data_IF_167380378465
#
_entry.id   IF_167380378465
#
_cell.length_a   1.000
_cell.length_b   1.000
_cell.length_c   1.000
_cell.angle_alpha   90.00
_cell.angle_beta   90.00
_cell.angle_gamma   90.00
#
_symmetry.space_group_name_H-M   'P 1'
#
loop_
_entity.id
_entity.type
_entity.pdbx_description
1 polymer ?
#
# COMPACT_ATOMS: atom_id res chain seq x y z
N UNK A 1 -12.61 -8.75 -10.67
CA UNK A 1 -11.59 -8.72 -9.76
C UNK A 1 -11.52 -7.21 -9.08
N UNK A 2 -11.02 -6.74 -7.99
CA UNK A 2 -11.16 -5.30 -7.40
C UNK A 2 -10.16 -5.39 -7.10
N UNK A 3 -9.55 -3.85 -7.10
CA UNK A 3 -8.03 -3.43 -6.22
C UNK A 3 -8.00 -3.14 -4.50
N UNK A 4 -7.27 -2.81 -3.89
CA UNK A 4 -6.96 -2.87 -2.35
C UNK A 4 -8.62 -1.53 -2.39
N UNK A 5 -8.92 -0.64 -2.56
CA UNK A 5 -10.00 0.32 -2.73
C UNK A 5 -11.07 -0.45 -2.79
N UNK A 6 -11.24 -1.51 -4.33
CA UNK A 6 -12.58 -2.19 -4.23
C UNK A 6 -13.10 -3.14 -3.18
N UNK A 7 -11.63 -4.03 -2.39
CA UNK A 7 -11.78 -4.84 -1.43
C UNK A 7 -12.32 -4.03 -0.20
N UNK A 8 -11.86 -2.80 0.49
CA UNK A 8 -12.52 -2.06 1.20
C UNK A 8 -13.96 -1.13 1.16
N UNK A 9 -14.49 -0.94 -0.08
CA UNK A 9 -15.43 -0.73 -0.12
C UNK A 9 -17.10 -2.15 -0.19
N UNK A 10 -15.90 -3.40 -0.36
CA UNK A 10 -16.55 -4.48 -0.71
C UNK A 10 -17.02 -4.74 1.03
N UNK A 11 -15.99 -4.85 1.39
CA UNK A 11 -16.00 -4.77 2.92
C UNK A 11 -17.23 -3.91 3.48
N UNK A 12 -17.02 -2.60 3.18
CA UNK A 12 -17.76 -1.85 4.33
C UNK A 12 -19.16 -2.02 3.84
N UNK A 13 -19.64 -2.02 2.65
CA UNK A 13 -21.30 -2.56 2.18
C UNK A 13 -21.63 -4.04 2.74
N UNK A 14 -20.34 -5.05 3.06
CA UNK A 14 -20.93 -5.99 3.79
C UNK A 14 -21.57 -6.31 5.29
N UNK A 15 -20.48 -4.98 5.75
CA UNK A 15 -20.76 -4.77 7.12
C UNK A 15 -22.26 -3.55 7.35
N UNK A 16 -22.34 -2.97 6.01
CA UNK A 16 -23.45 -2.23 6.54
C UNK A 16 -24.82 -2.94 6.09
N UNK A 17 -25.08 -4.15 5.24
CA UNK A 17 -25.73 -4.83 4.95
C UNK A 17 -26.11 -5.58 6.65
N UNK A 18 -25.31 -6.07 6.89
CA UNK A 18 -24.79 -6.66 8.33
C UNK A 18 -25.53 -6.57 9.18
N UNK A 19 -25.44 -4.98 9.51
CA UNK A 19 -26.23 -3.83 10.44
C UNK A 19 -27.56 -4.00 10.42
N UNK A 20 -28.11 -4.59 9.01
CA UNK A 20 -29.32 -4.10 8.70
C UNK A 20 -29.64 -2.62 7.43
N UNK A 21 -28.67 -2.02 6.90
CA UNK A 21 -29.29 -1.16 5.80
C UNK A 21 -29.69 -1.84 5.00
N UNK A 22 -30.68 -1.31 4.27
CA UNK A 22 -31.10 -2.00 2.87
C UNK A 22 -30.65 -1.92 1.40
N UNK A 23 -29.58 -1.28 1.62
CA UNK A 23 -28.66 -1.44 0.36
C UNK A 23 -27.47 -0.57 1.00
N UNK A 24 -26.24 -1.19 0.13
CA UNK A 24 -24.90 -0.66 0.47
C UNK A 24 -24.53 1.67 0.10
N UNK A 25 -24.24 2.26 1.13
CA UNK A 25 -24.32 3.81 1.19
C UNK A 25 -23.68 4.17 -0.25
N UNK A 26 -22.54 3.15 -0.52
CA UNK A 26 -21.92 3.05 -2.03
C UNK A 26 -22.17 2.34 -2.76
N UNK A 27 -22.67 2.87 -4.26
CA UNK A 27 -23.18 1.89 -5.17
C UNK A 27 -22.19 1.11 -5.83
N UNK A 28 -22.20 0.29 -6.45
CA UNK A 28 -20.98 -0.33 -6.99
C UNK A 28 -20.85 -0.11 -8.52
N UNK A 29 -19.36 0.23 -9.22
CA UNK A 29 -19.63 0.67 -10.23
C UNK A 29 -19.34 -0.19 -10.70
N UNK A 30 -19.97 -1.06 -11.87
CA UNK A 30 -19.74 -2.28 -12.64
C UNK A 30 -19.02 -1.86 -14.27
N UNK A 31 -19.26 -0.83 -14.67
CA UNK A 31 -18.76 -0.34 -15.85
C UNK A 31 -17.13 -0.01 -16.37
N UNK A 32 -17.20 -1.20 -16.38
CA UNK A 32 -15.09 -1.75 -16.90
C UNK A 32 -15.02 -1.21 -18.34
N UNK A 33 -15.94 -1.34 -19.07
CA UNK A 33 -15.66 -0.68 -20.36
C UNK A 33 -15.14 1.10 -20.50
N UNK A 34 -15.46 2.02 -19.55
CA UNK A 34 -14.88 3.28 -19.38
C UNK A 34 -13.73 3.26 -19.06
N UNK A 35 -12.59 2.03 -18.65
CA UNK A 35 -11.59 1.76 -18.56
C UNK A 35 -10.87 1.37 -19.34
N UNK A 36 -11.40 1.05 -20.90
CA UNK A 36 -10.72 0.45 -21.31
C UNK A 36 -9.89 1.04 -22.28
N UNK A 37 -8.47 1.00 -22.50
CA UNK A 37 -7.74 1.81 -23.39
C UNK A 37 -8.25 2.32 -24.92
N UNK A 38 -7.67 3.62 -25.16
CA UNK A 38 -8.42 4.14 -26.65
C UNK A 38 -8.37 2.57 -28.07
N UNK A 39 -9.31 2.68 -28.80
CA UNK A 39 -8.42 1.99 -29.86
C UNK A 39 -8.81 2.17 -30.98
N UNK A 40 -7.18 2.00 -31.71
CA UNK A 40 -6.41 1.44 -30.94
C UNK A 40 -5.57 1.92 -29.92
N UNK A 41 -4.67 1.13 -29.33
CA UNK A 41 -4.17 1.59 -28.03
C UNK A 41 -3.06 2.66 -28.44
N UNK A 42 -2.95 3.64 -27.53
CA UNK A 42 -2.18 4.59 -27.97
C UNK A 42 -1.21 5.15 -26.26
N UNK A 43 -0.09 4.25 -26.63
CA UNK A 43 -0.01 4.31 -25.39
C UNK A 43 1.11 5.69 -24.97
N UNK A 44 1.26 6.70 -23.93
CA UNK A 44 2.20 7.72 -24.53
C UNK A 44 3.47 8.17 -23.99
N UNK A 45 3.57 7.16 -23.11
CA UNK A 45 5.04 6.67 -22.23
C UNK A 45 5.16 4.52 -22.58
N UNK A 46 6.77 4.47 -22.61
CA UNK A 46 6.96 3.59 -21.79
C UNK A 46 6.77 2.94 -21.24
N UNK A 47 6.14 1.54 -21.32
CA UNK A 47 5.74 0.02 -20.17
C UNK A 47 6.86 -0.50 -20.30
N UNK A 48 7.99 -0.43 -19.45
CA UNK A 48 8.70 -1.82 -19.17
C UNK A 48 8.06 -2.64 -17.95
N UNK A 49 6.96 -2.50 -17.88
CA UNK A 49 6.56 -3.72 -17.32
C UNK A 49 6.49 -5.19 -18.02
N UNK A 50 6.19 -4.31 -19.72
CA UNK A 50 6.01 -5.32 -20.70
C UNK A 50 7.10 -5.66 -21.46
N UNK A 51 8.52 -5.45 -21.29
CA UNK A 51 9.44 -6.13 -21.73
C UNK A 51 9.86 -7.46 -21.33
N UNK A 52 10.66 -8.29 -22.38
CA UNK A 52 10.53 -9.75 -22.18
C UNK A 52 11.74 -10.10 -20.90
N UNK A 53 10.55 -10.18 -19.92
CA UNK A 53 11.64 -10.69 -18.57
C UNK A 53 12.69 -11.73 -18.52
N UNK A 54 13.78 -12.40 -18.51
CA UNK A 54 14.47 -13.70 -17.93
C UNK A 54 13.65 -14.47 -17.28
N UNK A 55 13.58 -15.72 -17.16
CA UNK A 55 12.76 -16.51 -16.22
C UNK A 55 12.66 -16.15 -15.27
N UNK A 56 11.67 -16.45 -14.00
CA UNK A 56 11.84 -15.82 -12.88
C UNK A 56 13.00 -16.42 -12.24
N UNK A 57 13.48 -15.47 -11.15
CA UNK A 57 14.12 -15.88 -10.32
C UNK A 57 13.77 -17.18 -9.60
N UNK A 58 14.15 -18.20 -9.17
CA UNK A 58 13.17 -19.13 -8.04
C UNK A 58 12.76 -18.42 -6.61
N UNK A 59 11.77 -18.56 -6.45
CA UNK A 59 11.25 -18.09 -5.00
C UNK A 59 12.36 -18.42 -3.78
N UNK A 60 12.87 -17.92 -2.97
CA UNK A 60 13.24 -17.46 -1.86
C UNK A 60 12.78 -18.89 -0.98
N UNK A 61 13.73 -19.66 -0.16
CA UNK A 61 13.81 -21.02 0.72
C UNK A 61 12.12 -20.58 1.50
N UNK A 62 11.23 -21.37 1.63
CA UNK A 62 10.41 -20.86 2.75
C UNK A 62 10.90 -20.85 3.93
N UNK A 63 10.99 -20.04 4.68
CA UNK A 63 11.62 -19.42 5.99
C UNK A 63 12.53 -18.25 6.09
N UNK A 64 13.23 -17.59 4.97
CA UNK A 64 14.08 -16.86 4.63
C UNK A 64 13.14 -15.30 4.73
N UNK A 65 12.31 -15.19 4.15
CA UNK A 65 11.53 -13.96 4.41
C UNK A 65 10.76 -13.61 5.73
N UNK A 66 10.98 -12.40 6.33
CA UNK A 66 10.48 -12.08 7.56
C UNK A 66 9.81 -11.12 7.43
N UNK A 67 8.31 -11.07 7.85
CA UNK A 67 7.33 -10.11 7.71
C UNK A 67 6.91 -9.09 9.02
N UNK A 68 7.85 -7.69 9.10
CA UNK A 68 7.70 -6.82 10.52
C UNK A 68 6.90 -5.93 9.94
N UNK A 69 6.11 -5.49 10.79
CA UNK A 69 5.82 -4.47 10.64
C UNK A 69 6.13 -3.09 12.17
N UNK A 70 5.94 -2.15 11.30
CA UNK A 70 6.10 -0.83 11.62
C UNK A 70 5.34 0.51 11.98
N UNK A 71 5.24 0.78 12.63
CA UNK A 71 3.93 1.69 13.28
C UNK A 71 4.47 3.43 13.16
N UNK A 72 4.52 4.26 12.53
CA UNK A 72 4.50 5.53 12.49
C UNK A 72 3.49 6.78 13.13
N UNK A 73 3.72 7.28 13.78
CA UNK A 73 3.03 8.22 14.49
C UNK A 73 2.91 9.81 13.74
N UNK A 74 2.25 10.38 14.24
CA UNK A 74 1.86 12.08 13.24
C UNK A 74 3.20 12.86 13.26
N UNK A 75 3.68 12.64 14.68
CA UNK A 75 5.34 13.05 14.87
C UNK A 75 6.21 12.79 14.26
N UNK A 76 6.54 10.97 13.91
CA UNK A 76 7.49 10.50 13.03
C UNK A 76 7.01 11.28 11.90
N UNK A 77 5.97 11.17 11.45
CA UNK A 77 5.97 11.78 10.07
C UNK A 77 6.45 12.94 9.79
N UNK A 78 5.79 13.70 10.68
CA UNK A 78 6.31 15.17 10.88
C UNK A 78 7.82 15.36 10.71
N UNK A 79 8.71 14.29 11.54
CA UNK A 79 10.02 14.85 11.58
C UNK A 79 10.32 14.20 10.04
N UNK A 80 9.77 13.20 9.54
CA UNK A 80 10.56 12.57 8.25
C UNK A 80 10.10 14.39 7.15
N UNK A 81 9.30 14.94 7.23
CA UNK A 81 9.24 15.65 6.09
C UNK A 81 9.52 17.14 6.82
N UNK A 82 10.52 17.29 7.80
CA UNK A 82 11.15 18.31 7.65
C UNK A 82 12.11 19.03 7.04
N UNK A 83 11.90 20.30 6.37
CA UNK A 83 12.38 20.82 5.31
C UNK A 83 14.09 20.69 5.10
N UNK A 84 14.76 20.42 6.41
CA UNK A 84 15.96 20.62 6.26
C UNK A 84 16.50 18.95 5.72
N UNK A 85 15.71 17.92 5.58
CA UNK A 85 15.36 16.53 5.14
C UNK A 85 15.31 16.57 3.02
N UNK A 86 14.64 17.14 3.36
CA UNK A 86 14.02 17.35 1.90
C UNK A 86 14.46 18.07 0.53
N UNK A 87 14.74 17.94 -0.74
CA UNK A 87 15.24 18.49 -1.25
C UNK A 87 13.73 19.57 -1.53
N UNK A 88 15.14 20.91 -1.75
CA UNK A 88 14.26 22.20 -1.83
C UNK A 88 12.60 22.31 -2.33
N UNK A 89 12.88 21.47 -3.82
CA UNK A 89 11.38 21.11 -4.60
C UNK A 89 10.12 20.79 -3.53
N UNK A 90 10.60 19.86 -2.79
CA UNK A 90 9.41 19.09 -2.19
C UNK A 90 9.28 20.36 -0.76
N UNK A 91 9.94 20.95 -0.45
CA UNK A 91 9.69 21.85 1.12
C UNK A 91 8.06 22.31 1.12
N UNK A 92 7.22 22.26 0.36
CA UNK A 92 5.87 22.68 0.33
C UNK A 92 5.08 21.75 -0.15
N UNK A 93 5.02 21.02 -0.81
CA UNK A 93 4.26 19.93 -2.06
C UNK A 93 4.90 18.63 -1.35
N UNK A 94 5.49 18.51 -0.22
CA UNK A 94 5.33 16.50 -0.14
C UNK A 94 4.00 16.47 0.95
N UNK A 95 3.04 15.48 0.60
CA UNK A 95 2.01 14.58 1.16
C UNK A 95 2.64 13.75 2.18
N UNK A 96 2.00 13.42 3.66
CA UNK A 96 2.34 12.14 4.46
C UNK A 96 2.74 10.87 3.65
N UNK A 97 2.30 10.55 2.28
CA UNK A 97 2.58 9.61 1.51
C UNK A 97 3.70 9.70 0.64
N UNK A 98 3.83 11.01 0.40
CA UNK A 98 5.23 11.21 -0.66
C UNK A 98 6.31 10.84 0.22
N UNK A 99 7.40 10.10 -0.10
CA UNK A 99 8.70 9.13 0.02
C UNK A 99 9.39 10.32 -0.11
N UNK A 100 10.25 10.74 1.05
CA UNK A 100 11.78 10.98 1.50
C UNK A 100 12.14 9.63 0.54
N UNK A 101 13.64 10.66 -0.75
CA UNK A 101 14.06 9.13 -1.74
C UNK A 101 15.28 8.60 -1.04
N UNK A 102 15.41 9.13 0.16
CA UNK A 102 16.66 8.30 0.93
C UNK A 102 16.12 7.08 1.61
N UNK A 103 14.68 6.77 1.64
CA UNK A 103 14.32 5.08 2.11
C UNK A 103 14.41 4.58 0.67
N UNK A 104 15.44 4.41 -0.52
CA UNK A 104 15.76 3.41 -0.92
C UNK A 104 16.78 2.68 -0.83
N UNK A 105 16.60 1.62 0.52
CA UNK A 105 17.31 0.82 0.43
C UNK A 105 18.22 0.38 1.91
N UNK A 106 18.02 1.58 2.50
CA UNK A 106 18.64 2.05 3.74
C UNK A 106 18.05 1.06 5.03
N UNK A 107 18.69 0.30 5.66
CA UNK A 107 18.57 -0.83 6.23
C UNK A 107 17.44 -0.51 7.37
N UNK A 108 16.26 -1.55 7.30
CA UNK A 108 15.35 -1.49 8.01
C UNK A 108 15.50 -1.82 9.44
N UNK A 109 16.78 -2.24 9.74
CA UNK A 109 17.48 -2.71 11.21
C UNK A 109 17.60 -2.10 12.85
N UNK A 110 17.35 -0.65 12.49
CA UNK A 110 17.34 0.78 13.01
C UNK A 110 16.07 0.87 13.73
N UNK A 111 14.88 0.41 13.26
CA UNK A 111 13.49 0.40 13.66
C UNK A 111 13.02 -0.31 14.51
N UNK A 112 12.85 0.03 16.01
CA UNK A 112 12.72 -0.41 17.32
C UNK A 112 11.91 -1.46 17.12
N UNK A 113 11.48 -2.31 17.35
CA UNK A 113 10.26 -3.46 16.82
C UNK A 113 9.29 -2.83 18.58
N UNK A 114 8.22 -2.15 18.64
CA UNK A 114 7.61 -2.63 20.09
C UNK A 114 7.06 -3.94 19.98
N UNK A 115 7.65 -4.78 20.45
CA UNK A 115 6.98 -6.36 20.23
C UNK A 115 5.98 -6.06 21.79
N UNK A 116 4.31 -5.81 21.18
CA UNK A 116 3.21 -6.42 21.75
C UNK A 116 2.23 -6.94 21.86
N UNK A 117 2.84 -8.32 22.06
CA UNK A 117 2.16 -10.05 22.13
C UNK A 117 0.93 -10.00 23.00
N UNK A 118 -0.04 -9.72 22.86
CA UNK A 118 -0.85 -10.37 24.04
C UNK A 118 -0.07 -11.62 24.45
N UNK A 119 -0.12 -11.65 25.29
CA UNK A 119 0.11 -13.79 26.05
C UNK A 119 -0.98 -14.02 26.08
N UNK A 120 -1.44 -14.92 25.04
CA UNK A 120 -2.39 -15.91 25.22
C UNK A 120 -2.46 -16.68 26.38
N UNK A 121 -3.43 -17.19 27.35
CA UNK A 121 -3.59 -17.38 28.44
C UNK A 121 -2.89 -18.99 28.11
N UNK A 122 -1.67 -20.02 29.08
CA UNK A 122 -1.68 -20.94 28.45
C UNK A 122 -2.70 -22.01 29.28
N UNK A 123 -3.40 -22.38 28.26
CA UNK A 123 -4.61 -23.82 28.58
C UNK A 123 -4.25 -25.16 28.75
N UNK A 124 -3.52 -25.24 30.21
CA UNK A 124 -3.61 -26.62 30.49
C UNK A 124 -2.51 -27.46 30.18
#
# INVERSE_FOLDING_TARGET
MCDATGIVQFLSAVGELARGLSSPTVSPAWSRELLEACSPPEPTFPHHEYDPVPLPRPPPPQGEMVTRTFTFTAADVAALKEKRRLPPHLHDTATTFDRPPELNGQRLDEARPQEQYPMEPEMA
#
